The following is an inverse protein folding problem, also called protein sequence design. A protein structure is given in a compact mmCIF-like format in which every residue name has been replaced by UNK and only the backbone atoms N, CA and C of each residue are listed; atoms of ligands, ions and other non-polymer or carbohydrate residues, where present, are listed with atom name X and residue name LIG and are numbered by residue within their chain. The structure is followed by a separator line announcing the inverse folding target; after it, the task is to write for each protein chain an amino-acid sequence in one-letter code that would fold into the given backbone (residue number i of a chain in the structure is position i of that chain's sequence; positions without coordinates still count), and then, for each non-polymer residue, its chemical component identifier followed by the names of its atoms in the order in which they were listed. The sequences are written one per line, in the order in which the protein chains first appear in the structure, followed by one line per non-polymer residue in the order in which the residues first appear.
data_IF_151527230186
#
_entry.id   IF_151527230186
#
_cell.length_a   1.000
_cell.length_b   1.000
_cell.length_c   1.000
_cell.angle_alpha   90.00
_cell.angle_beta   90.00
_cell.angle_gamma   90.00
#
_symmetry.space_group_name_H-M   'P 1'
#
loop_
_entity.id
_entity.type
_entity.pdbx_description
1 polymer ?
#
# COMPACT_ATOMS: atom_id res chain seq x y z
N UNK A 1 34.42 -14.89 6.51
CA UNK A 1 34.51 -13.46 6.17
C UNK A 1 33.23 -12.88 6.96
N UNK A 2 33.51 -11.91 8.10
CA UNK A 2 32.06 -11.71 8.33
C UNK A 2 31.96 -10.44 7.52
N UNK A 3 30.50 -10.17 7.51
CA UNK A 3 29.89 -9.40 6.19
C UNK A 3 30.07 -7.80 7.26
N UNK A 4 31.02 -7.29 7.02
CA UNK A 4 30.96 -5.45 7.60
C UNK A 4 29.69 -4.92 6.60
N UNK A 5 29.03 -4.78 7.64
CA UNK A 5 27.79 -4.12 7.28
C UNK A 5 28.58 -2.13 7.01
N UNK A 6 28.27 -1.66 5.92
CA UNK A 6 28.95 -1.08 5.57
C UNK A 6 28.28 0.96 6.70
N UNK A 7 29.03 0.93 6.69
CA UNK A 7 28.31 2.36 8.00
C UNK A 7 27.22 2.89 7.17
N UNK A 8 27.16 3.42 6.11
CA UNK A 8 26.84 4.37 4.94
C UNK A 8 25.43 3.71 4.80
N UNK A 9 25.58 2.46 5.00
CA UNK A 9 23.78 1.46 4.33
C UNK A 9 23.14 1.58 5.45
N UNK A 10 24.02 1.27 6.65
CA UNK A 10 22.63 1.79 8.28
C UNK A 10 21.92 3.02 8.08
N UNK A 11 23.33 4.16 7.90
CA UNK A 11 22.54 5.56 8.09
C UNK A 11 21.47 4.97 7.31
N UNK A 12 21.66 5.07 5.84
CA UNK A 12 20.05 5.05 4.59
C UNK A 12 18.74 4.28 5.71
N UNK A 13 18.91 3.17 5.75
CA UNK A 13 18.27 2.24 6.20
C UNK A 13 17.83 2.68 8.04
N UNK A 14 18.15 3.50 8.61
CA UNK A 14 18.02 4.34 9.34
C UNK A 14 17.02 5.40 9.49
N UNK A 15 17.55 6.18 8.27
CA UNK A 15 16.71 7.54 7.92
C UNK A 15 15.42 7.18 7.16
N UNK A 16 15.46 6.13 5.95
CA UNK A 16 14.09 5.34 6.04
C UNK A 16 13.35 4.63 7.10
N UNK A 17 13.55 4.10 8.06
CA UNK A 17 12.69 3.53 9.18
C UNK A 17 12.60 4.45 10.13
N UNK A 18 13.36 5.51 10.54
CA UNK A 18 12.95 7.01 10.67
C UNK A 18 11.49 7.79 10.26
N UNK A 19 11.67 7.97 8.90
CA UNK A 19 10.53 8.20 8.03
C UNK A 19 9.35 7.82 7.82
N UNK A 20 9.37 6.22 7.95
CA UNK A 20 8.27 5.18 8.42
C UNK A 20 8.06 4.77 9.59
N UNK A 21 8.64 5.33 10.43
CA UNK A 21 8.01 5.17 12.07
C UNK A 21 6.87 6.39 12.01
N UNK A 22 8.11 7.48 11.64
CA UNK A 22 7.20 9.09 11.76
C UNK A 22 5.76 8.84 10.89
N UNK A 23 5.71 8.17 10.12
CA UNK A 23 4.38 8.17 9.29
C UNK A 23 4.41 6.74 9.08
N UNK A 24 3.64 5.90 9.86
CA UNK A 24 3.58 4.27 9.33
C UNK A 24 2.24 3.80 8.26
N UNK A 25 1.20 5.08 8.48
CA UNK A 25 0.05 5.17 7.55
C UNK A 25 -0.64 6.55 7.42
N UNK A 26 -0.68 6.64 6.35
CA UNK A 26 -1.72 8.12 5.90
C UNK A 26 -2.79 8.27 6.88
N UNK A 27 -2.64 9.43 7.55
CA UNK A 27 -3.46 10.26 9.01
C UNK A 27 -2.77 9.72 10.62
N UNK A 28 -1.90 9.12 9.98
CA UNK A 28 -1.15 8.94 11.27
C UNK A 28 0.56 9.84 11.77
N UNK A 29 0.51 10.40 12.42
CA UNK A 29 1.81 11.34 12.93
C UNK A 29 2.47 11.00 14.57
N UNK A 30 3.27 10.63 14.78
CA UNK A 30 3.75 10.08 16.24
C UNK A 30 5.26 11.42 16.41
N UNK A 31 5.46 11.59 17.68
CA UNK A 31 6.81 12.31 17.85
C UNK A 31 8.29 12.59 17.26
N UNK A 32 9.15 13.12 17.05
CA UNK A 32 10.70 12.54 16.50
C UNK A 32 11.03 11.75 17.32
N UNK A 33 10.97 11.82 18.62
CA UNK A 33 11.83 11.34 19.68
C UNK A 33 11.05 9.45 19.60
N UNK A 34 9.91 9.67 19.69
CA UNK A 34 9.65 8.07 18.94
C UNK A 34 9.27 7.78 18.06
N UNK A 35 10.28 8.06 16.67
CA UNK A 35 10.38 7.92 15.33
C UNK A 35 11.81 6.95 15.37
N UNK A 36 12.58 8.33 16.35
CA UNK A 36 13.96 7.77 16.26
C UNK A 36 14.03 6.43 17.11
N UNK A 37 13.24 5.82 18.47
CA UNK A 37 13.55 4.97 19.30
C UNK A 37 12.99 3.90 18.70
N UNK A 38 11.47 4.03 17.49
CA UNK A 38 11.42 2.94 16.89
C UNK A 38 11.95 2.73 15.81
N UNK A 39 12.82 3.10 15.40
CA UNK A 39 13.92 3.32 14.04
C UNK A 39 14.98 2.48 14.58
N UNK A 40 15.42 2.76 16.06
CA UNK A 40 16.80 2.11 16.57
C UNK A 40 16.31 0.88 16.70
N UNK A 41 15.30 0.41 17.55
CA UNK A 41 14.83 -0.59 17.93
C UNK A 41 14.29 -1.42 17.04
N UNK A 42 13.84 -1.25 15.78
CA UNK A 42 13.48 -1.95 14.83
C UNK A 42 14.63 -2.58 14.15
N UNK A 43 15.95 -1.55 13.52
CA UNK A 43 16.70 -2.36 13.03
C UNK A 43 17.77 -2.98 13.81
N UNK A 44 17.68 -2.60 15.15
CA UNK A 44 18.55 -3.59 16.30
C UNK A 44 17.45 -5.15 16.06
N UNK A 45 16.82 -5.37 16.22
CA UNK A 45 15.66 -6.68 16.48
C UNK A 45 16.08 -7.20 14.49
N UNK A 46 15.96 -6.75 14.00
CA UNK A 46 15.82 -6.98 12.67
C UNK A 46 17.39 -7.58 12.15
N UNK A 47 18.35 -6.92 13.06
CA UNK A 47 19.99 -7.63 12.84
C UNK A 47 19.76 -8.62 13.55
N UNK A 48 18.94 -8.89 14.88
CA UNK A 48 19.20 -10.48 15.18
C UNK A 48 18.70 -11.34 14.65
N UNK A 49 17.86 -11.00 13.54
CA UNK A 49 17.44 -12.52 12.93
C UNK A 49 18.58 -12.69 11.72
N UNK A 50 19.16 -12.50 11.66
CA UNK A 50 19.86 -12.94 10.35
C UNK A 50 21.50 -13.59 10.89
N UNK A 51 21.81 -14.80 10.62
CA UNK A 51 23.10 -15.43 11.16
C UNK A 51 24.25 -14.91 9.95
N UNK A 52 23.84 -14.53 8.76
CA UNK A 52 24.84 -13.80 7.63
C UNK A 52 23.95 -12.53 6.99
N UNK A 53 24.18 -11.44 6.61
CA UNK A 53 23.32 -10.32 6.67
C UNK A 53 23.15 -9.98 5.19
N UNK A 54 21.87 -9.72 5.12
CA UNK A 54 20.96 -10.04 4.21
C UNK A 54 21.39 -8.99 3.09
N UNK A 55 20.82 -8.79 1.68
CA UNK A 55 21.07 -7.84 0.87
C UNK A 55 20.09 -6.58 1.81
N UNK A 56 20.85 -5.53 1.46
CA UNK A 56 20.60 -4.23 1.52
C UNK A 56 19.07 -3.95 1.34
N UNK A 57 18.51 -4.28 0.03
CA UNK A 57 17.17 -4.30 0.13
C UNK A 57 16.54 -4.77 1.19
N UNK A 58 16.45 -6.15 0.86
CA UNK A 58 15.88 -6.99 2.21
C UNK A 58 15.65 -7.08 3.55
N UNK A 59 17.12 -6.24 3.93
CA UNK A 59 17.18 -5.70 5.50
C UNK A 59 16.47 -4.61 5.76
N UNK A 60 16.48 -3.92 4.62
CA UNK A 60 15.02 -2.58 5.01
C UNK A 60 14.27 -2.96 4.69
N UNK A 61 13.85 -3.59 3.31
CA UNK A 61 12.28 -3.76 3.68
C UNK A 61 11.23 -4.47 4.91
N UNK A 62 11.85 -5.48 5.33
CA UNK A 62 12.03 -6.21 6.80
C UNK A 62 12.17 -4.69 7.86
N UNK A 63 13.08 -4.04 8.00
CA UNK A 63 12.94 -2.85 8.76
C UNK A 63 11.97 -2.10 8.92
N UNK A 64 11.31 -1.84 8.02
CA UNK A 64 10.38 -0.85 7.66
C UNK A 64 9.18 -1.49 7.84
N UNK A 65 8.49 -2.45 7.38
CA UNK A 65 7.91 -3.22 7.82
C UNK A 65 7.60 -3.65 9.40
N UNK A 66 8.71 -3.88 10.25
CA UNK A 66 9.09 -3.86 11.66
C UNK A 66 8.90 -2.49 12.24
N UNK A 67 9.28 -1.48 11.52
CA UNK A 67 9.06 0.21 11.94
C UNK A 67 7.43 0.59 12.07
N UNK A 68 6.66 0.08 11.10
CA UNK A 68 5.37 0.52 10.73
C UNK A 68 4.40 -0.53 11.57
N UNK A 69 4.83 -1.43 11.55
CA UNK A 69 4.13 -2.23 12.54
C UNK A 69 4.25 -2.05 13.82
N UNK A 70 5.48 -1.48 14.94
CA UNK A 70 5.98 -1.90 16.25
C UNK A 70 4.95 0.20 16.06
N UNK A 71 5.45 1.32 15.41
CA UNK A 71 4.17 2.20 15.36
C UNK A 71 2.80 2.41 15.34
N UNK A 72 2.37 1.63 14.52
CA UNK A 72 0.89 1.06 14.71
C UNK A 72 0.58 0.57 16.11
N UNK A 73 1.15 -0.11 16.90
CA UNK A 73 0.87 -1.15 17.63
C UNK A 73 0.75 0.27 18.95
N UNK A 74 2.10 0.97 18.91
CA UNK A 74 2.36 1.82 19.86
C UNK A 74 1.24 2.67 20.13
N UNK A 75 0.82 3.24 18.88
CA UNK A 75 -0.50 4.62 18.69
C UNK A 75 -1.72 3.92 19.29
N UNK A 76 -2.05 2.69 19.05
CA UNK A 76 -3.31 1.65 19.26
C UNK A 76 -2.91 1.28 20.37
N UNK A 77 -1.91 1.30 21.41
CA UNK A 77 -1.84 1.05 22.88
C UNK A 77 -2.38 2.06 23.68
N UNK A 78 -1.11 3.73 23.22
CA UNK A 78 -1.83 5.02 23.63
C UNK A 78 -3.29 5.20 23.78
N UNK A 79 -3.87 5.09 22.71
CA UNK A 79 -5.15 5.72 22.12
C UNK A 79 -5.95 4.75 23.45
N UNK A 80 -5.61 3.63 23.38
CA UNK A 80 -6.53 2.53 24.46
C UNK A 80 -6.18 3.36 25.93
N UNK A 81 -5.16 3.08 26.12
CA UNK A 81 -4.56 3.85 27.87
C UNK A 81 -4.92 5.16 27.86
N UNK A 82 -5.77 6.01 27.11
CA UNK A 82 -6.26 7.56 27.03
C UNK A 82 -7.11 7.62 26.75
N UNK A 83 -7.81 6.66 26.45
CA UNK A 83 -9.14 6.85 25.91
C UNK A 83 -9.59 7.71 24.76
N UNK A 84 -8.64 7.77 23.76
CA UNK A 84 -9.14 8.98 22.80
C UNK A 84 -8.87 8.81 21.31
N UNK A 85 -9.01 8.19 20.30
CA UNK A 85 -8.89 7.78 19.56
C UNK A 85 -7.91 8.69 18.39
N UNK A 86 -8.15 10.46 18.66
CA UNK A 86 -7.37 11.10 17.96
C UNK A 86 -5.64 11.20 18.17
N UNK A 87 -5.42 10.49 19.38
CA UNK A 87 -4.25 10.75 19.86
C UNK A 87 -2.98 10.17 18.59
N UNK A 88 -2.41 10.76 18.27
CA UNK A 88 -1.15 10.42 17.03
C UNK A 88 -1.85 10.36 15.66
N UNK A 89 -3.43 11.24 15.46
CA UNK A 89 -4.14 11.65 14.23
C UNK A 89 -2.97 12.66 13.72
N UNK A 90 -2.72 12.60 12.27
CA UNK A 90 -2.07 13.95 11.73
C UNK A 90 -2.66 15.16 11.53
N UNK A 91 -2.21 16.17 11.99
CA UNK A 91 -3.42 17.31 11.80
C UNK A 91 -3.57 18.05 10.18
N UNK A 92 -2.50 17.45 9.60
CA UNK A 92 -2.92 17.87 8.11
C UNK A 92 -3.80 16.93 7.11
N UNK A 93 -4.14 15.63 7.98
CA UNK A 93 -5.04 14.80 7.70
C UNK A 93 -6.89 15.06 7.20
N UNK A 94 -6.95 15.66 5.97
CA UNK A 94 -8.15 16.32 6.02
C UNK A 94 -9.31 15.25 5.04
N UNK A 95 -9.12 14.15 5.00
CA UNK A 95 -9.75 13.09 4.10
C UNK A 95 -11.34 13.10 4.72
N UNK A 96 -11.35 13.21 6.55
CA UNK A 96 -12.74 13.07 7.37
C UNK A 96 -11.95 13.96 8.75
N UNK A 97 -13.36 14.16 9.34
CA UNK A 97 -13.31 14.67 10.79
C UNK A 97 -12.51 14.43 11.96
N UNK A 98 -12.67 13.21 11.92
CA UNK A 98 -11.84 12.88 12.93
C UNK A 98 -11.85 11.04 12.84
N UNK A 99 -11.29 10.69 13.86
CA UNK A 99 -11.06 9.18 13.90
C UNK A 99 -12.30 8.19 14.37
N UNK A 100 -12.72 7.24 14.26
CA UNK A 100 -13.78 6.91 14.70
C UNK A 100 -13.07 6.21 15.92
N UNK A 101 -13.26 5.41 17.21
CA UNK A 101 -12.99 4.61 18.44
C UNK A 101 -13.16 2.66 17.38
N UNK A 102 -12.19 2.80 16.95
CA UNK A 102 -11.72 0.98 16.49
C UNK A 102 -11.99 0.26 17.42
N UNK A 103 -11.74 0.12 18.64
CA UNK A 103 -12.23 -0.94 19.75
C UNK A 103 -13.62 -0.96 19.78
N UNK A 104 -14.17 0.00 20.20
CA UNK A 104 -15.89 -0.31 20.04
C UNK A 104 -16.78 -0.41 18.43
N UNK A 105 -15.57 -0.64 17.46
CA UNK A 105 -16.06 -0.94 15.83
C UNK A 105 -16.15 -2.36 15.87
N UNK A 106 -14.59 -2.71 16.38
CA UNK A 106 -13.96 -3.86 16.62
C UNK A 106 -14.71 -5.04 17.36
N UNK A 107 -15.99 -4.69 18.85
CA UNK A 107 -16.31 -5.07 19.67
C UNK A 107 -17.54 -5.86 19.30
N UNK A 108 -17.16 -7.67 18.83
CA UNK A 108 -17.94 -8.55 18.60
C UNK A 108 -18.99 -9.02 19.65
N UNK A 109 -20.30 -8.77 20.06
CA UNK A 109 -21.46 -9.54 20.56
C UNK A 109 -21.48 -10.69 20.06
N UNK A 110 -21.25 -12.17 21.00
CA UNK A 110 -21.62 -13.47 20.18
C UNK A 110 -23.50 -13.67 19.95
N UNK A 111 -24.35 -12.83 20.64
CA UNK A 111 -25.70 -13.03 19.72
C UNK A 111 -26.32 -11.62 19.19
N UNK A 112 -25.70 -10.53 19.07
CA UNK A 112 -26.15 -9.46 18.31
C UNK A 112 -24.86 -9.21 17.32
N UNK A 113 -23.35 -9.48 16.83
CA UNK A 113 -22.59 -9.05 16.39
C UNK A 113 -22.08 -7.85 16.75
N UNK A 114 -21.29 -7.51 15.39
CA UNK A 114 -21.03 -5.91 15.47
C UNK A 114 -22.25 -4.99 15.91
N UNK A 115 -22.19 -4.13 16.93
CA UNK A 115 -23.65 -3.40 17.20
C UNK A 115 -23.16 -2.33 17.68
N UNK A 116 -22.18 -1.81 18.33
CA UNK A 116 -21.87 -0.40 18.56
C UNK A 116 -22.01 0.39 17.95
N UNK A 117 -23.02 1.56 18.81
CA UNK A 117 -23.28 3.05 18.08
C UNK A 117 -22.17 3.59 17.64
N UNK A 118 -21.14 3.36 17.42
CA UNK A 118 -19.61 4.09 16.68
C UNK A 118 -20.11 3.62 15.01
N UNK A 119 -20.71 2.48 14.75
CA UNK A 119 -20.98 2.17 13.32
C UNK A 119 -21.35 2.93 12.76
N UNK A 120 -22.65 3.74 13.16
CA UNK A 120 -23.39 4.81 12.77
C UNK A 120 -22.70 5.95 12.13
N UNK A 121 -21.40 6.40 12.57
CA UNK A 121 -20.56 7.22 11.90
C UNK A 121 -19.55 6.49 10.45
N UNK A 122 -19.53 5.42 10.57
CA UNK A 122 -18.90 4.89 9.45
C UNK A 122 -19.12 4.92 8.04
N UNK A 123 -20.30 4.89 8.02
CA UNK A 123 -21.22 5.35 6.51
C UNK A 123 -20.75 6.93 6.34
N UNK A 124 -20.72 7.48 6.68
CA UNK A 124 -20.98 8.95 6.81
C UNK A 124 -19.12 9.25 6.38
N UNK A 125 -18.59 8.69 6.64
CA UNK A 125 -17.06 8.92 6.71
C UNK A 125 -16.02 8.15 5.49
N UNK A 126 -17.19 6.65 5.19
CA UNK A 126 -16.47 5.84 3.88
C UNK A 126 -17.39 6.18 2.79
N UNK A 127 -18.67 6.73 2.66
CA UNK A 127 -19.52 6.83 1.68
C UNK A 127 -18.88 7.62 0.35
N UNK A 128 -18.16 8.51 1.05
CA UNK A 128 -17.71 10.10 0.32
C UNK A 128 -16.57 9.33 -0.74
N UNK A 129 -15.55 8.38 -0.11
CA UNK A 129 -14.68 7.52 -0.32
C UNK A 129 -15.06 6.22 -1.21
N UNK A 130 -15.92 5.81 -1.17
CA UNK A 130 -16.27 4.71 -1.78
C UNK A 130 -16.96 4.85 -3.25
N UNK A 131 -17.69 6.03 -3.14
CA UNK A 131 -18.54 6.46 -4.05
C UNK A 131 -17.95 7.19 -5.19
N UNK A 132 -16.34 7.87 -4.84
CA UNK A 132 -15.45 8.73 -5.67
C UNK A 132 -14.82 7.33 -6.57
N UNK A 133 -14.50 6.17 -5.42
CA UNK A 133 -13.49 4.97 -6.15
C UNK A 133 -14.49 4.36 -7.37
N UNK A 134 -16.04 4.14 -6.73
CA UNK A 134 -17.07 3.53 -8.39
C UNK A 134 -16.97 4.65 -9.34
N UNK A 135 -17.16 5.73 -9.17
CA UNK A 135 -17.71 6.75 -9.87
C UNK A 135 -15.88 6.47 -11.24
N UNK A 136 -14.87 6.88 -10.70
CA UNK A 136 -13.29 6.01 -11.55
C UNK A 136 -13.74 5.33 -12.14
N UNK A 137 -14.35 3.75 -11.72
CA UNK A 137 -14.82 2.65 -12.33
C UNK A 137 -16.31 2.79 -12.80
N UNK A 138 -16.53 3.36 -13.07
CA UNK A 138 -18.00 3.98 -14.15
C UNK A 138 -19.38 3.49 -13.50
N UNK A 139 -19.41 3.14 -12.46
CA UNK A 139 -20.65 2.64 -11.45
C UNK A 139 -20.85 4.16 -10.61
N UNK A 140 -22.13 4.06 -11.12
CA UNK A 140 -22.75 5.43 -10.24
C UNK A 140 -24.19 5.47 -9.72
N UNK A 141 -24.66 6.14 -9.06
CA UNK A 141 -26.28 6.47 -8.64
C UNK A 141 -26.49 5.03 -7.94
N UNK A 142 -27.46 4.60 -7.91
CA UNK A 142 -28.00 3.38 -6.91
C UNK A 142 -27.57 2.19 -7.44
N UNK A 143 -26.50 2.08 -8.21
CA UNK A 143 -25.35 0.67 -8.36
C UNK A 143 -24.34 0.87 -7.67
N UNK A 144 -23.89 1.93 -7.72
CA UNK A 144 -22.55 2.50 -6.76
C UNK A 144 -23.12 2.54 -4.89
N UNK A 145 -24.51 2.48 -4.46
CA UNK A 145 -25.30 2.80 -3.55
C UNK A 145 -25.33 1.13 -2.88
N UNK A 146 -26.01 0.47 -3.95
CA UNK A 146 -25.85 -0.88 -3.41
C UNK A 146 -24.65 -1.50 -3.22
N UNK A 147 -23.74 -1.28 -4.09
CA UNK A 147 -21.94 -1.71 -4.05
C UNK A 147 -21.43 -1.19 -2.64
N UNK A 148 -21.88 -0.36 -2.24
CA UNK A 148 -21.40 0.15 -0.89
C UNK A 148 -21.97 -0.22 0.44
N UNK A 149 -23.22 -0.43 0.41
CA UNK A 149 -23.74 -0.96 1.29
C UNK A 149 -23.70 -2.91 1.32
N UNK A 150 -23.10 -3.26 -0.07
CA UNK A 150 -23.03 -4.51 0.15
C UNK A 150 -21.19 -4.80 0.62
N UNK A 151 -20.43 -3.59 0.46
CA UNK A 151 -19.03 -3.57 0.78
C UNK A 151 -19.52 -3.43 2.65
N UNK A 152 -20.37 -2.49 3.09
CA UNK A 152 -20.46 -2.48 4.40
C UNK A 152 -20.75 -3.47 5.19
N UNK A 153 -21.40 -4.67 4.86
CA UNK A 153 -21.97 -6.20 4.65
C UNK A 153 -20.76 -6.96 5.15
N UNK A 154 -19.47 -6.51 3.68
CA UNK A 154 -18.65 -7.28 4.10
C UNK A 154 -17.50 -7.27 4.96
N UNK A 155 -17.37 -6.03 5.52
CA UNK A 155 -16.67 -5.53 6.96
C UNK A 155 -16.78 -6.65 7.76
N UNK A 156 -18.26 -6.72 8.04
CA UNK A 156 -18.54 -7.53 9.27
C UNK A 156 -18.29 -9.11 8.64
N UNK A 157 -18.79 -9.48 7.75
CA UNK A 157 -18.64 -10.86 7.37
C UNK A 157 -17.97 -11.90 7.48
N UNK A 158 -17.87 -12.67 8.44
CA UNK A 158 -16.79 -13.94 8.79
C UNK A 158 -16.30 -14.21 7.52
N UNK A 159 -14.93 -14.68 7.22
CA UNK A 159 -14.33 -15.21 6.27
C UNK A 159 -14.50 -16.90 6.30
N UNK A 160 -14.35 -17.80 5.35
CA UNK A 160 -14.24 -18.93 5.58
C UNK A 160 -13.46 -19.42 6.11
N UNK A 161 -12.08 -19.13 4.94
CA UNK A 161 -10.82 -19.22 5.93
C UNK A 161 -10.04 -19.13 6.76
N UNK A 162 -10.26 -17.65 7.80
CA UNK A 162 -9.47 -17.53 8.95
C UNK A 162 -10.71 -17.26 9.71
N UNK A 163 -11.83 -17.34 9.55
CA UNK A 163 -12.95 -17.33 10.48
C UNK A 163 -12.78 -15.60 11.44
N UNK A 164 -12.62 -14.95 10.93
CA UNK A 164 -12.78 -13.61 11.46
C UNK A 164 -13.31 -12.58 10.00
N UNK A 165 -13.78 -11.48 10.65
CA UNK A 165 -14.31 -10.68 9.91
C UNK A 165 -13.17 -10.10 9.40
N UNK A 166 -13.31 -9.08 8.36
CA UNK A 166 -12.59 -7.86 8.05
C UNK A 166 -12.37 -6.81 8.88
N UNK A 167 -13.21 -6.59 9.35
CA UNK A 167 -13.22 -4.84 10.97
C UNK A 167 -11.79 -5.58 11.55
N UNK A 168 -11.64 -6.99 11.93
CA UNK A 168 -10.76 -7.31 12.87
C UNK A 168 -9.73 -6.68 12.82
N UNK A 169 -9.24 -6.90 11.20
CA UNK A 169 -7.70 -7.12 10.71
C UNK A 169 -6.92 -5.36 10.91
N UNK A 170 -7.63 -4.11 11.02
CA UNK A 170 -6.95 -2.93 10.95
C UNK A 170 -6.34 -3.15 12.73
N UNK A 171 -5.41 -2.27 13.01
CA UNK A 171 -5.05 -2.32 14.40
C UNK A 171 -5.20 -1.12 14.91
N UNK A 172 -5.09 0.03 14.02
CA UNK A 172 -5.45 1.59 14.18
C UNK A 172 -6.74 2.06 13.13
N UNK A 173 -7.51 2.95 13.40
CA UNK A 173 -8.26 3.43 12.74
C UNK A 173 -8.14 3.64 10.95
N UNK A 174 -6.93 4.42 10.78
CA UNK A 174 -6.58 5.05 9.94
C UNK A 174 -6.49 3.58 8.59
N UNK A 175 -6.03 2.45 8.87
CA UNK A 175 -5.93 0.76 8.25
C UNK A 175 -7.73 0.48 7.93
N UNK A 176 -8.67 1.32 8.22
CA UNK A 176 -10.01 0.79 7.77
C UNK A 176 -10.13 1.33 6.56
N UNK A 177 -9.55 3.00 6.25
CA UNK A 177 -9.79 3.43 5.17
C UNK A 177 -9.18 2.18 3.52
N UNK A 178 -8.05 2.11 3.73
CA UNK A 178 -7.25 1.71 2.48
C UNK A 178 -8.14 -0.23 2.27
N UNK A 179 -8.40 -0.85 3.59
CA UNK A 179 -8.75 -2.08 3.67
C UNK A 179 -10.53 -1.91 2.87
N UNK A 180 -11.19 -0.83 3.37
CA UNK A 180 -12.78 -0.72 2.91
C UNK A 180 -12.49 -0.27 1.13
N UNK A 181 -11.26 0.41 0.77
CA UNK A 181 -11.06 0.98 -0.82
C UNK A 181 -10.71 -0.92 -1.58
N UNK A 182 -9.96 -1.36 -0.60
CA UNK A 182 -9.65 -2.59 -1.09
C UNK A 182 -11.26 -3.29 -1.37
N UNK A 183 -12.01 -3.57 -0.39
CA UNK A 183 -13.07 -4.36 -0.64
C UNK A 183 -14.50 -3.94 -1.63
N UNK A 184 -14.24 -2.47 -2.25
CA UNK A 184 -15.09 -1.75 -2.94
C UNK A 184 -14.55 -2.24 -4.04
N UNK A 185 -13.26 -2.33 -4.54
CA UNK A 185 -12.81 -2.88 -5.75
C UNK A 185 -12.90 -4.21 -5.89
N UNK A 186 -12.97 -5.28 -5.10
CA UNK A 186 -13.21 -6.78 -5.27
C UNK A 186 -14.83 -6.58 -5.65
N UNK A 187 -15.52 -5.63 -5.00
CA UNK A 187 -17.19 -5.65 -5.09
C UNK A 187 -17.73 -5.12 -6.48
N UNK A 188 -16.68 -4.02 -7.09
CA UNK A 188 -16.85 -3.61 -8.52
C UNK A 188 -16.61 -4.84 -9.56
N UNK A 189 -15.65 -5.46 -9.17
CA UNK A 189 -15.37 -6.39 -10.25
C UNK A 189 -16.49 -7.75 -10.09
N UNK A 190 -17.65 -7.91 -8.80
CA UNK A 190 -18.23 -9.11 -8.72
C UNK A 190 -19.76 -8.09 -9.66
N UNK A 191 -19.77 -6.92 -8.90
CA UNK A 191 -21.13 -6.26 -9.62
C UNK A 191 -21.08 -6.43 -11.16
N UNK A 192 -19.65 -6.10 -12.21
CA UNK A 192 -19.34 -5.99 -13.69
C UNK A 192 -19.64 -7.53 -14.12
N UNK A 193 -19.67 -8.57 -13.04
CA UNK A 193 -19.44 -10.16 -13.69
C UNK A 193 -20.81 -10.26 -13.35
N UNK A 194 -21.70 -9.93 -12.56
CA UNK A 194 -23.29 -10.23 -12.51
C UNK A 194 -23.98 -9.67 -13.82
N UNK A 195 -23.48 -8.32 -14.24
CA UNK A 195 -23.73 -7.40 -15.40
C UNK A 195 -23.72 -8.65 -16.77
N UNK A 196 -22.94 -8.35 -16.73
CA UNK A 196 -22.38 -9.50 -17.92
C UNK A 196 -22.90 -10.69 -17.95
N UNK A 197 -23.38 -11.23 -16.70
CA UNK A 197 -24.28 -12.98 -16.85
C UNK A 197 -25.38 -12.04 -17.31
N UNK A 198 -26.42 -11.14 -17.16
CA UNK A 198 -27.63 -10.68 -17.03
C UNK A 198 -27.59 -10.24 -18.43
N UNK A 199 -26.89 -9.78 -19.14
CA UNK A 199 -26.89 -9.20 -20.39
C UNK A 199 -27.27 -10.50 -21.59
N UNK A 200 -26.26 -11.56 -20.85
CA UNK A 200 -25.82 -13.08 -21.54
C UNK A 200 -27.30 -13.62 -21.27
N UNK A 201 -27.98 -13.48 -20.82
CA UNK A 201 -29.71 -14.20 -20.76
C UNK A 201 -30.66 -14.13 -21.92
N UNK A 202 -30.74 -15.47 -22.69
CA UNK A 202 -31.52 -15.42 -23.56
C UNK A 202 -32.20 -15.03 -23.53
N UNK A 203 -33.07 -14.86 -22.52
CA UNK A 203 -34.59 -13.60 -22.66
C UNK A 203 -34.40 -12.23 -22.22
N UNK A 204 -33.23 -11.71 -22.44
CA UNK A 204 -33.19 -10.23 -22.95
C UNK A 204 -32.94 -9.88 -24.62
N UNK A 205 -33.98 -10.04 -25.57
CA UNK A 205 -34.06 -9.42 -26.82
C UNK A 205 -33.75 -8.54 -27.09
N UNK A 206 -32.59 -7.99 -27.41
CA UNK A 206 -32.02 -6.81 -28.60
C UNK A 206 -31.40 -7.83 -29.75
N UNK A 207 -32.67 -7.25 -30.82
CA UNK A 207 -32.08 -7.64 -32.27
C UNK A 207 -31.20 -7.62 -32.63
N UNK A 208 -30.16 -9.28 -33.20
CA UNK A 208 -29.26 -9.07 -34.16
C UNK A 208 -28.80 -7.69 -34.98
N UNK A 209 -29.83 -6.75 -35.17
CA UNK A 209 -28.99 -5.46 -36.03
C UNK A 209 -28.24 -4.28 -34.84
N UNK A 210 -28.64 -4.84 -33.57
CA UNK A 210 -27.99 -3.56 -32.69
C UNK A 210 -26.19 -4.16 -32.26
N UNK A 211 -25.88 -4.94 -32.85
CA UNK A 211 -24.96 -5.94 -33.14
C UNK A 211 -23.68 -5.20 -33.84
N UNK A 212 -24.57 -4.71 -35.03
CA UNK A 212 -23.50 -4.24 -36.05
C UNK A 212 -23.27 -2.60 -36.47
N UNK A 213 -23.84 -2.20 -36.04
CA UNK A 213 -24.30 -0.40 -36.29
C UNK A 213 -24.02 0.69 -35.52
N UNK A 214 -22.67 0.15 -34.34
CA UNK A 214 -21.71 0.96 -33.49
C UNK A 214 -20.70 1.37 -33.59
N UNK A 215 -19.95 2.19 -34.99
CA UNK A 215 -18.43 1.84 -35.06
C UNK A 215 -17.79 3.15 -33.64
N UNK A 216 -18.72 3.63 -32.96
CA UNK A 216 -18.41 4.68 -31.52
C UNK A 216 -18.17 3.58 -30.55
N UNK A 217 -18.71 2.39 -30.21
CA UNK A 217 -18.63 2.02 -28.70
C UNK A 217 -17.15 1.20 -28.41
N UNK A 218 -16.83 2.29 -27.55
CA UNK A 218 -15.39 2.31 -27.12
C UNK A 218 -15.24 0.64 -26.39
N UNK A 219 -14.35 -0.07 -27.26
CA UNK A 219 -14.16 -1.66 -26.62
C UNK A 219 -12.84 -0.67 -25.67
N UNK A 220 -13.44 -0.31 -24.33
CA UNK A 220 -12.41 -0.19 -23.43
C UNK A 220 -12.48 -2.02 -22.47
N UNK A 221 -11.80 -2.38 -22.82
CA UNK A 221 -10.53 -3.20 -22.37
C UNK A 221 -9.44 -2.14 -21.49
N UNK A 222 -9.27 -2.38 -20.15
CA UNK A 222 -8.49 -2.24 -19.40
C UNK A 222 -8.34 -0.69 -18.98
N UNK A 223 -9.16 0.08 -18.00
CA UNK A 223 -8.42 0.96 -16.93
C UNK A 223 -8.02 0.06 -15.80
N UNK A 224 -6.99 -0.48 -15.51
CA UNK A 224 -6.33 -1.36 -14.35
C UNK A 224 -5.01 -0.56 -13.64
N UNK A 225 -5.43 0.85 -13.78
CA UNK A 225 -4.85 1.44 -12.48
C UNK A 225 -5.60 1.81 -11.34
N UNK A 226 -6.52 0.82 -11.05
CA UNK A 226 -7.74 0.90 -9.83
C UNK A 226 -7.24 0.00 -8.74
N UNK A 227 -5.90 0.31 -7.99
CA UNK A 227 -6.18 0.33 -6.47
C UNK A 227 -5.43 1.25 -5.39
N UNK A 228 -6.39 2.13 -4.84
CA UNK A 228 -6.25 3.42 -4.13
C UNK A 228 -5.88 2.26 -2.79
N UNK A 229 -4.96 1.17 -2.38
CA UNK A 229 -4.32 1.39 -1.56
C UNK A 229 -2.92 1.70 -1.62
N UNK A 230 -2.24 2.45 -0.90
CA UNK A 230 -0.84 3.13 -1.07
C UNK A 230 0.02 1.75 -1.11
N UNK A 231 0.53 1.84 -2.30
CA UNK A 231 1.62 1.14 -2.78
C UNK A 231 2.95 1.10 -2.48
N UNK A 232 3.78 0.70 -1.35
CA UNK A 232 4.72 0.92 -0.90
C UNK A 232 6.03 0.25 -0.84
N UNK A 233 7.20 0.34 -0.76
CA UNK A 233 8.07 -0.11 -1.41
C UNK A 233 8.30 -1.45 -0.65
N UNK A 234 7.82 -2.04 0.53
CA UNK A 234 7.75 -3.15 1.99
C UNK A 234 6.67 -4.33 0.36
N UNK A 235 5.45 -3.40 -0.24
CA UNK A 235 4.58 -4.19 -0.60
C UNK A 235 5.20 -4.61 -2.33
N UNK A 236 5.59 -3.43 -2.72
CA UNK A 236 6.76 -3.87 -4.04
C UNK A 236 8.12 -4.76 -3.87
N UNK A 237 8.58 -4.72 -2.75
CA UNK A 237 9.52 -5.30 -2.52
C UNK A 237 9.32 -6.88 -2.96
N UNK A 238 8.17 -7.24 -1.75
CA UNK A 238 7.68 -8.91 -1.72
C UNK A 238 7.03 -9.48 -2.98
N UNK A 239 6.13 -8.45 -3.59
CA UNK A 239 5.40 -8.83 -4.71
C UNK A 239 6.47 -8.96 -6.05
N UNK A 240 7.41 -8.47 -6.44
CA UNK A 240 8.48 -7.99 -7.42
C UNK A 240 9.91 -8.84 -7.11
N UNK A 241 9.93 -9.32 -5.87
CA UNK A 241 11.32 -9.86 -5.47
C UNK A 241 11.96 -10.55 -6.24
N UNK A 242 11.62 -11.21 -7.08
CA UNK A 242 12.24 -12.22 -8.12
C UNK A 242 12.30 -11.71 -9.23
N UNK A 243 11.81 -10.83 -9.57
CA UNK A 243 11.71 -9.77 -10.58
C UNK A 243 13.00 -9.27 -11.45
N UNK A 244 13.87 -8.32 -10.07
CA UNK A 244 14.62 -7.64 -10.02
C UNK A 244 15.82 -7.96 -9.31
N UNK A 245 17.12 -7.97 -9.94
CA UNK A 245 18.80 -8.46 -9.36
C UNK A 245 18.59 -7.45 -7.90
N UNK A 246 20.02 -7.68 -7.28
CA UNK A 246 20.00 -6.89 -5.99
C UNK A 246 20.62 -5.50 -6.48
N UNK A 247 20.91 -5.85 -7.22
CA UNK A 247 21.46 -4.19 -7.71
C UNK A 247 20.54 -3.25 -8.56
N UNK A 248 19.80 -3.76 -9.04
CA UNK A 248 18.27 -3.24 -9.44
C UNK A 248 18.07 -2.62 -8.02
N UNK A 249 17.30 -3.69 -7.21
CA UNK A 249 16.63 -2.95 -6.03
C UNK A 249 17.88 -2.16 -5.19
N UNK A 250 18.77 -2.16 -4.87
CA UNK A 250 19.76 -1.19 -4.30
C UNK A 250 19.58 0.20 -5.45
N UNK A 251 19.34 0.09 -6.72
CA UNK A 251 18.95 1.39 -7.13
C UNK A 251 17.94 2.37 -7.11
N UNK A 252 16.98 1.24 -6.79
CA UNK A 252 15.20 1.83 -6.55
C UNK A 252 15.12 2.40 -5.17
N UNK A 253 15.84 1.65 -4.56
CA UNK A 253 15.63 1.56 -2.78
C UNK A 253 16.43 3.50 -2.77
N UNK A 254 17.92 3.65 -3.35
CA UNK A 254 18.36 4.76 -2.96
C UNK A 254 17.92 6.01 -3.82
N UNK A 255 17.14 5.83 -4.47
CA UNK A 255 16.70 6.58 -5.41
C UNK A 255 15.29 6.91 -5.20
N UNK A 256 14.35 6.24 -4.64
CA UNK A 256 12.80 6.08 -4.41
C UNK A 256 12.63 5.94 -3.05
N UNK A 257 13.09 5.16 -2.35
CA UNK A 257 13.20 5.27 -0.58
C UNK A 257 13.51 5.58 0.31
N UNK A 258 14.83 5.47 0.59
CA UNK A 258 15.68 6.27 0.98
C UNK A 258 16.16 7.61 0.69
N UNK A 259 15.90 8.26 -0.85
CA UNK A 259 16.21 9.47 -1.29
C UNK A 259 17.54 9.85 -0.96
N UNK A 260 18.40 8.88 -0.55
CA UNK A 260 19.95 9.10 -0.24
C UNK A 260 21.08 10.04 -1.07
N UNK A 261 20.62 9.61 -2.54
CA UNK A 261 21.42 10.06 -3.33
C UNK A 261 20.45 10.44 -4.59
N UNK A 262 20.83 11.82 -5.05
CA UNK A 262 20.25 12.35 -6.52
C UNK A 262 21.02 10.99 -8.07
N UNK A 263 20.54 11.12 -9.39
CA UNK A 263 21.06 10.39 -10.27
C UNK A 263 22.15 11.09 -10.37
N UNK A 264 22.76 12.56 -10.10
CA UNK A 264 23.53 13.45 -10.21
C UNK A 264 24.52 12.86 -9.61
N UNK A 265 24.47 12.50 -7.99
CA UNK A 265 25.59 11.98 -7.24
C UNK A 265 25.54 10.80 -7.49
N UNK A 266 24.67 9.97 -7.93
CA UNK A 266 25.24 8.68 -9.01
C UNK A 266 25.90 8.61 -9.60
N UNK A 267 26.24 9.38 -10.62
CA UNK A 267 27.08 8.86 -12.25
C UNK A 267 28.42 9.73 -11.57
N UNK A 268 28.82 10.53 -10.58
CA UNK A 268 30.29 11.13 -9.67
C UNK A 268 30.73 9.89 -9.16
N UNK A 269 29.74 8.84 -8.71
CA UNK A 269 30.28 7.36 -8.18
C UNK A 269 30.56 6.41 -9.29
N UNK A 270 32.33 6.29 -9.33
CA UNK A 270 32.70 5.57 -10.46
C UNK A 270 32.58 3.87 -10.12
N UNK A 271 32.58 3.62 -9.04
CA UNK A 271 32.27 2.58 -8.08
C UNK A 271 31.29 1.85 -8.24
N UNK A 272 29.61 2.53 -8.14
CA UNK A 272 29.11 2.51 -8.37
C UNK A 272 28.30 2.32 -9.54
N UNK A 273 28.70 3.15 -10.23
CA UNK A 273 28.26 3.30 -12.06
C UNK A 273 28.70 1.50 -12.56
N UNK A 274 29.96 1.07 -12.28
CA UNK A 274 30.83 -0.23 -12.52
C UNK A 274 29.96 -1.50 -12.07
N UNK A 275 28.95 -1.38 -10.95
CA UNK A 275 27.81 -2.36 -11.08
C UNK A 275 27.07 -2.77 -11.90
N UNK A 276 26.37 -1.66 -13.03
CA UNK A 276 26.30 -1.92 -14.11
C UNK A 276 27.17 -1.30 -15.11
N UNK A 277 27.75 -1.76 -15.45
CA UNK A 277 28.75 -2.68 -16.43
C UNK A 277 29.39 -0.84 -17.13
N UNK A 278 29.31 -0.25 -16.46
CA UNK A 278 29.95 1.01 -17.10
C UNK A 278 31.04 1.31 -16.82
N UNK A 279 32.18 1.50 -17.84
CA UNK A 279 33.67 1.60 -17.51
C UNK A 279 33.73 3.18 -16.70
N UNK A 280 35.06 2.81 -15.93
CA UNK A 280 35.56 4.21 -14.71
C UNK A 280 35.74 5.30 -15.56
N UNK A 281 36.34 5.08 -16.50
CA UNK A 281 36.69 6.67 -17.89
C UNK A 281 35.33 6.92 -18.80
N UNK A 282 33.81 6.03 -18.37
CA UNK A 282 32.93 6.78 -19.27
C UNK A 282 32.75 8.53 -18.44
N UNK A 283 31.88 9.08 -19.65
CA UNK A 283 31.29 10.53 -19.33
C UNK A 283 30.28 10.57 -18.51
N UNK A 284 29.82 11.86 -17.87
CA UNK A 284 28.81 11.46 -17.08
C UNK A 284 27.64 11.75 -18.02
N UNK A 285 27.90 12.19 -19.10
CA UNK A 285 26.39 11.94 -20.07
C UNK A 285 26.22 10.49 -20.18
N UNK A 286 26.79 9.79 -20.60
CA UNK A 286 27.08 8.02 -20.51
C UNK A 286 26.96 7.54 -19.52
N UNK A 287 27.41 7.90 -18.42
CA UNK A 287 26.89 7.17 -16.60
C UNK A 287 25.72 7.62 -16.50
N UNK A 288 25.14 8.82 -16.74
CA UNK A 288 23.92 9.05 -16.57
C UNK A 288 23.13 8.26 -18.04
N UNK A 289 22.71 8.01 -18.82
CA UNK A 289 22.08 7.27 -19.51
C UNK A 289 21.97 6.35 -19.09
N UNK A 290 22.97 5.10 -19.34
CA UNK A 290 22.99 3.88 -18.65
C UNK A 290 22.22 3.39 -17.18
N UNK A 291 22.19 4.73 -16.19
CA UNK A 291 21.37 4.36 -15.01
C UNK A 291 20.34 4.80 -15.25
N UNK A 292 19.87 5.59 -16.09
CA UNK A 292 18.24 5.83 -16.42
C UNK A 292 17.78 4.95 -17.30
N UNK A 293 18.43 4.20 -18.29
CA UNK A 293 17.97 2.51 -18.70
C UNK A 293 17.91 1.87 -17.70
N UNK A 294 18.86 1.61 -17.02
CA UNK A 294 18.53 0.79 -16.30
C UNK A 294 16.91 1.03 -15.00
N UNK A 295 17.13 2.37 -14.63
CA UNK A 295 16.04 2.82 -13.77
C UNK A 295 14.50 2.41 -14.72
N UNK A 296 14.67 2.43 -15.97
CA UNK A 296 13.22 2.14 -16.57
C UNK A 296 12.92 0.64 -17.05
N UNK A 297 13.85 -0.18 -17.52
CA UNK A 297 14.18 -1.50 -17.17
C UNK A 297 13.57 -1.83 -15.94
N UNK A 298 14.00 -1.26 -14.89
CA UNK A 298 13.53 -2.32 -13.15
C UNK A 298 12.09 -1.78 -12.70
N UNK A 299 11.69 -0.84 -13.38
CA UNK A 299 10.11 0.16 -12.89
C UNK A 299 9.27 -0.81 -14.09
N UNK A 300 9.99 -0.96 -15.36
CA UNK A 300 8.93 -1.93 -16.13
C UNK A 300 8.69 -3.54 -15.50
N UNK A 301 10.29 -3.94 -15.41
CA UNK A 301 10.35 -5.21 -14.79
C UNK A 301 8.84 -5.33 -13.40
N UNK A 302 9.16 -3.96 -12.43
CA UNK A 302 7.95 -3.91 -11.28
C UNK A 302 6.56 -3.84 -12.05
N UNK A 303 6.38 -2.94 -12.98
CA UNK A 303 4.76 -2.64 -13.90
C UNK A 303 4.43 -4.34 -14.45
N UNK A 304 5.14 -5.05 -14.75
CA UNK A 304 4.94 -5.88 -15.01
C UNK A 304 4.51 -7.00 -14.21
N UNK A 305 5.30 -6.79 -13.51
CA UNK A 305 5.07 -8.38 -12.55
C UNK A 305 3.95 -8.31 -11.36
N UNK A 306 3.74 -6.65 -11.50
CA UNK A 306 2.00 -6.14 -11.01
C UNK A 306 1.01 -6.53 -11.71
N UNK A 307 1.38 -6.87 -13.55
CA UNK A 307 0.33 -7.07 -14.08
C UNK A 307 -0.66 -8.71 -14.05
N UNK A 308 0.20 -9.71 -13.17
CA UNK A 308 -0.83 -10.93 -12.90
C UNK A 308 -1.67 -11.20 -11.87
#
# INVERSE_FOLDING_TARGET
MSPTVCPTQLERCWQACWTRARRPIEGVLISEDEAEHIAEQCIRNVSLDYDEFPSEAEFTAKALEEAARATRQLVAEKRRKVSDPQVHHDPEDSRYDRNLDLDRLQRFDADRGFQDREWNGLPQLLRPLALATLARKGIRGHDADEVFNDTLVELTRVREHDKKAPILDPVVFEELIPLHTRIVGFRAIDWYRRQSTLKNRPNSGESLDALHDDPDRPMQFEDRGSAPGTINFEHIYHECREALSTDEWDLIYTLFVAQSATIQDLIERSDFCSRYGVKSNASASTRRRVLNERIQEALEKIRESFVY
#
